data_IF_438505095313
#
_entry.id   IF_438505095313
#
_cell.length_a   1.000
_cell.length_b   1.000
_cell.length_c   1.000
_cell.angle_alpha   90.00
_cell.angle_beta   90.00
_cell.angle_gamma   90.00
#
_symmetry.space_group_name_H-M   'P 1'
#
loop_
_entity.id
_entity.type
_entity.pdbx_description
1 polymer ?
#
# COMPACT_ATOMS: atom_id res chain seq x y z
N UNK A 1 -4.47 8.54 -12.06
CA UNK A 1 -4.50 8.53 -10.70
C UNK A 1 -4.14 7.50 -10.21
N UNK A 2 -3.32 7.73 -9.12
CA UNK A 2 -2.82 6.36 -8.11
C UNK A 2 -3.46 6.89 -6.75
N UNK A 3 -3.29 5.85 -6.11
CA UNK A 3 -4.22 5.61 -4.98
C UNK A 3 -2.96 4.99 -3.97
N UNK A 4 -2.79 5.37 -2.74
CA UNK A 4 -1.50 5.11 -1.83
C UNK A 4 -1.96 4.74 -0.70
N UNK A 5 -1.16 3.86 -0.19
CA UNK A 5 -1.74 2.65 0.89
C UNK A 5 -0.27 2.69 1.70
N UNK A 6 -0.49 3.03 3.53
CA UNK A 6 0.37 3.10 4.25
C UNK A 6 0.15 1.40 4.70
N UNK A 7 1.80 0.63 4.64
CA UNK A 7 1.61 0.30 5.85
C UNK A 7 2.07 0.00 7.03
N UNK A 8 1.40 -0.71 8.15
CA UNK A 8 1.15 -0.18 9.43
C UNK A 8 2.06 -1.00 10.50
N UNK A 9 1.92 -2.47 10.32
CA UNK A 9 2.33 -3.80 10.96
C UNK A 9 4.17 -3.41 10.67
N UNK A 10 4.45 -3.98 9.03
CA UNK A 10 5.70 -4.07 8.70
C UNK A 10 5.80 -3.12 7.38
N UNK A 11 6.77 -3.24 6.93
CA UNK A 11 7.51 -2.86 5.78
C UNK A 11 6.96 -3.74 4.40
N UNK A 12 7.31 -3.30 3.16
CA UNK A 12 7.23 -3.63 2.11
C UNK A 12 8.02 -5.28 1.71
N UNK A 13 7.54 -6.08 1.36
CA UNK A 13 8.31 -7.37 0.96
C UNK A 13 7.01 -7.65 -0.40
N UNK A 14 8.42 -8.18 -0.91
CA UNK A 14 7.99 -8.98 -2.55
C UNK A 14 7.21 -9.77 -2.44
N UNK A 15 6.04 -10.08 -2.94
CA UNK A 15 5.42 -11.09 -2.91
C UNK A 15 4.59 -10.84 -1.70
N UNK A 16 4.44 -9.81 -1.29
CA UNK A 16 3.23 -10.02 -0.06
C UNK A 16 2.11 -9.02 -0.41
N UNK A 17 2.56 -8.44 -1.57
CA UNK A 17 1.16 -7.41 -1.98
C UNK A 17 0.67 -7.81 -3.20
N UNK A 18 -1.09 -7.66 -3.20
CA UNK A 18 -1.69 -7.69 -4.36
C UNK A 18 -0.39 -7.33 -6.00
N UNK A 19 -0.08 -7.88 -6.69
CA UNK A 19 0.13 -7.49 -7.72
C UNK A 19 -0.35 -6.49 -8.65
N UNK A 20 -1.95 -6.71 -8.88
CA UNK A 20 -2.95 -6.20 -9.64
C UNK A 20 -2.66 -4.54 -9.56
N UNK A 21 -2.08 -4.03 -10.79
CA UNK A 21 -1.99 -2.21 -10.43
C UNK A 21 -1.08 -1.96 -9.36
N UNK A 22 -0.44 -2.75 -8.77
CA UNK A 22 1.25 -2.38 -8.02
C UNK A 22 1.71 -1.25 -8.72
N UNK A 23 1.85 -0.45 -8.40
CA UNK A 23 3.03 0.55 -9.18
C UNK A 23 4.25 0.67 -8.50
N UNK A 24 4.72 0.29 -7.28
CA UNK A 24 6.32 -0.09 -5.87
C UNK A 24 5.34 1.41 -5.34
N UNK A 25 6.57 1.43 -4.41
CA UNK A 25 6.66 2.33 -3.07
C UNK A 25 6.83 3.76 -3.49
N UNK A 26 6.04 4.73 -2.96
CA UNK A 26 5.76 5.79 -2.95
C UNK A 26 7.57 6.58 -2.70
N UNK A 27 8.13 7.56 -3.00
CA UNK A 27 8.85 8.53 -2.43
C UNK A 27 8.65 8.95 -1.03
N UNK A 28 7.76 9.05 -1.00
CA UNK A 28 6.71 9.96 0.11
C UNK A 28 7.44 9.14 2.05
N UNK A 29 7.54 10.00 2.57
CA UNK A 29 8.08 9.00 4.21
C UNK A 29 6.98 9.72 4.88
N UNK A 30 6.76 8.83 6.19
CA UNK A 30 5.40 9.24 6.61
C UNK A 30 6.07 8.59 8.56
N UNK A 31 5.93 9.43 9.30
CA UNK A 31 6.14 8.52 10.85
C UNK A 31 5.11 7.80 10.93
N UNK A 32 4.34 7.58 10.30
CA UNK A 32 2.82 6.67 10.49
C UNK A 32 3.07 5.66 10.13
N UNK A 33 3.91 5.37 8.96
CA UNK A 33 3.44 3.76 8.33
C UNK A 33 4.84 3.57 8.18
N UNK A 34 5.53 2.08 7.82
CA UNK A 34 6.41 2.03 7.67
C UNK A 34 6.74 2.27 6.25
N UNK A 35 5.95 1.43 5.20
CA UNK A 35 5.74 2.09 3.73
C UNK A 35 4.37 2.32 3.17
N UNK A 36 4.93 3.31 1.89
CA UNK A 36 3.73 3.57 1.26
C UNK A 36 3.72 3.18 0.31
N UNK A 37 2.59 2.63 -0.29
CA UNK A 37 2.62 1.53 -1.84
C UNK A 37 1.66 2.39 -2.76
N UNK A 38 2.20 2.58 -3.79
CA UNK A 38 0.87 3.28 -5.06
C UNK A 38 0.18 1.96 -5.67
N UNK A 39 -0.75 2.43 -6.49
CA UNK A 39 -1.73 1.45 -7.10
C UNK A 39 -2.32 2.55 -8.54
N UNK A 40 -2.31 2.09 -9.03
CA UNK A 40 -2.74 2.38 -10.45
C UNK A 40 -4.77 2.25 -10.14
N UNK A 41 -5.01 1.64 -9.44
CA UNK A 41 -6.39 1.06 -9.21
C UNK A 41 -6.69 1.66 -7.70
N UNK A 42 -7.93 1.86 -7.06
CA UNK A 42 -8.13 1.19 -5.47
C UNK A 42 -8.10 -0.08 -5.01
N UNK A 43 -7.83 -0.26 -4.18
CA UNK A 43 -7.70 -1.86 -3.45
C UNK A 43 -9.24 -2.11 -3.41
N UNK A 44 -9.82 -3.12 -2.96
CA UNK A 44 -11.02 -3.74 -2.20
C UNK A 44 -10.82 -3.66 -0.78
N UNK A 45 -11.77 -3.78 -0.13
CA UNK A 45 -11.92 -3.65 1.35
C UNK A 45 -11.17 -5.16 1.52
N UNK A 46 -11.62 -6.54 0.99
CA UNK A 46 -10.99 -7.52 1.66
C UNK A 46 -9.34 -7.47 1.42
N UNK A 47 -9.00 -6.91 0.08
CA UNK A 47 -7.55 -6.31 -0.14
C UNK A 47 -6.49 -5.67 0.66
N UNK A 48 -7.70 -4.77 1.58
CA UNK A 48 -7.11 -4.02 2.05
C UNK A 48 -6.89 -4.72 4.00
N UNK A 49 -8.15 -5.01 3.79
CA UNK A 49 -8.13 -5.80 5.36
C UNK A 49 -7.00 -6.91 5.06
N UNK A 50 -6.51 -7.97 4.35
CA UNK A 50 -5.74 -9.07 4.40
C UNK A 50 -4.31 -8.57 4.26
N UNK A 51 -4.21 -7.69 3.68
CA UNK A 51 -3.09 -6.72 3.56
C UNK A 51 -2.38 -5.78 5.17
N UNK A 52 -3.37 -5.48 5.54
CA UNK A 52 -3.13 -4.59 6.97
C UNK A 52 -3.33 -3.35 5.98
N UNK A 53 -3.63 -3.02 5.33
CA UNK A 53 -3.12 -1.56 4.71
C UNK A 53 -4.11 -0.42 5.13
N UNK A 54 -3.37 0.76 4.82
CA UNK A 54 -4.36 2.11 5.12
C UNK A 54 -4.57 2.82 4.36
N UNK A 55 -5.49 3.29 3.57
CA UNK A 55 -5.40 4.69 2.75
C UNK A 55 -5.13 5.77 2.89
N UNK A 56 -3.99 6.02 1.91
CA UNK A 56 -3.55 7.25 2.43
C UNK A 56 -4.08 8.63 1.56
N UNK A 57 -4.68 9.65 2.31
CA UNK A 57 -4.93 10.58 1.34
C UNK A 57 -4.17 11.83 0.47
#
# INVERSE_FOLDING_TARGET
MKYMYGMKVRGFSLGCQPKDGLLGLSDKSSDKYYDIIEYSRKLTEEEIEKYELVPVE
#
